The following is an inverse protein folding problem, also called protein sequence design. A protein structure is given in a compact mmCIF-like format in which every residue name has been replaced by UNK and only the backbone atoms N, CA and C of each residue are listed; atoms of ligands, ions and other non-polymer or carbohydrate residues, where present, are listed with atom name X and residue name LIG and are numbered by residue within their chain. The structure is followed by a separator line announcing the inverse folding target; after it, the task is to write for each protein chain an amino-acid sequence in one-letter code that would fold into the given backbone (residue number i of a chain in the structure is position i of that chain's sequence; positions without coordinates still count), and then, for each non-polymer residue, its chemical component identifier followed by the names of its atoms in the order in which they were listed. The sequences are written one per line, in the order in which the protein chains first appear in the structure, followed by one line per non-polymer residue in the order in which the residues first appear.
data_IF_477375208227
#
_entry.id   IF_477375208227
#
_cell.length_a   1.000
_cell.length_b   1.000
_cell.length_c   1.000
_cell.angle_alpha   90.00
_cell.angle_beta   90.00
_cell.angle_gamma   90.00
#
_symmetry.space_group_name_H-M   'P 1'
#
loop_
_entity.id
_entity.type
_entity.pdbx_description
1 polymer ?
#
# COMPACT_ATOMS: atom_id res chain seq x y z
N UNK A 1 8.13 -13.59 -8.54
CA UNK A 1 7.10 -12.99 -7.77
C UNK A 1 7.48 -11.26 -7.80
N UNK A 2 7.99 -11.25 -6.43
CA UNK A 2 8.49 -9.33 -6.52
C UNK A 2 9.40 -9.44 -7.28
N UNK A 3 9.97 -9.84 -7.91
CA UNK A 3 10.64 -9.18 -9.30
C UNK A 3 9.59 -8.34 -10.35
N UNK A 4 8.80 -9.85 -10.59
CA UNK A 4 7.67 -9.28 -11.49
C UNK A 4 6.82 -7.95 -11.24
N UNK A 5 6.69 -7.84 -10.01
CA UNK A 5 6.09 -6.94 -9.01
C UNK A 5 6.51 -5.34 -8.98
N UNK A 6 7.84 -5.45 -9.30
CA UNK A 6 8.33 -4.09 -9.12
C UNK A 6 8.84 -3.97 -10.47
N UNK A 7 8.97 -4.68 -11.47
CA UNK A 7 9.05 -4.27 -12.95
C UNK A 7 7.67 -4.07 -13.50
N UNK A 8 6.58 -4.80 -13.04
CA UNK A 8 5.42 -4.58 -13.95
C UNK A 8 4.75 -2.92 -12.86
N UNK A 9 5.53 -2.21 -11.85
CA UNK A 9 5.21 -1.09 -11.09
C UNK A 9 3.70 -1.27 -10.49
N UNK A 10 3.26 -2.56 -9.85
CA UNK A 10 2.19 -2.78 -9.07
C UNK A 10 2.07 -1.81 -7.86
N UNK A 11 0.92 -1.66 -8.05
CA UNK A 11 0.36 -1.20 -6.58
C UNK A 11 0.87 -1.97 -5.48
N UNK A 12 1.56 -1.10 -4.05
CA UNK A 12 1.85 -2.46 -3.30
C UNK A 12 0.97 -2.30 -2.67
N UNK A 13 0.38 -3.45 -2.32
CA UNK A 13 -1.73 -4.40 -1.61
C UNK A 13 -1.05 -3.45 0.42
N UNK A 14 -1.39 -2.25 0.03
CA UNK A 14 -1.51 -2.25 1.25
C UNK A 14 -2.97 -2.78 2.59
N UNK A 15 -4.07 -2.98 1.77
CA UNK A 15 -5.44 -3.31 2.12
C UNK A 15 -5.69 -4.39 0.83
N UNK A 16 -6.63 -5.53 1.27
CA UNK A 16 -7.05 -6.52 0.18
C UNK A 16 -7.81 -5.92 -1.12
N UNK A 17 -7.69 -4.60 -1.35
CA UNK A 17 -8.83 -3.96 -2.68
C UNK A 17 -10.35 -4.04 -2.04
N UNK A 18 -10.98 -3.75 -1.28
CA UNK A 18 -11.78 -4.11 -0.91
C UNK A 18 -12.09 -2.90 0.02
N UNK A 19 -13.53 -1.74 -0.05
CA UNK A 19 -13.30 -0.12 0.85
C UNK A 19 -13.42 -0.85 2.34
N UNK A 20 -13.82 -1.97 2.57
CA UNK A 20 -14.47 -1.97 4.03
C UNK A 20 -12.78 -2.69 4.64
N UNK A 21 -11.87 -3.05 4.15
CA UNK A 21 -10.53 -3.49 4.29
C UNK A 21 -10.12 -1.82 4.28
N UNK A 22 -10.47 -1.07 3.36
CA UNK A 22 -9.63 0.04 3.44
C UNK A 22 -9.80 0.72 4.77
N UNK A 23 -11.41 1.13 4.83
CA UNK A 23 -11.43 1.56 6.34
C UNK A 23 -10.75 1.01 7.33
N UNK A 24 -11.00 -0.26 7.96
CA UNK A 24 -10.55 -1.00 9.27
C UNK A 24 -8.85 -0.72 9.13
N UNK A 25 -8.18 -1.20 7.92
CA UNK A 25 -6.75 -0.73 8.06
C UNK A 25 -6.40 1.32 8.25
N UNK A 26 -7.57 1.83 8.06
CA UNK A 26 -7.19 2.88 8.26
C UNK A 26 -7.34 3.64 9.72
N UNK A 27 -8.76 2.81 10.17
CA UNK A 27 -8.80 3.01 11.46
C UNK A 27 -7.66 2.42 12.62
N UNK A 28 -7.20 1.56 12.04
CA UNK A 28 -5.94 1.17 12.77
C UNK A 28 -4.70 2.06 12.63
N UNK A 29 -4.18 2.46 11.23
CA UNK A 29 -3.15 3.60 11.26
C UNK A 29 -3.62 4.45 12.10
N UNK A 30 -4.56 5.13 12.05
CA UNK A 30 -5.29 6.54 13.07
C UNK A 30 -4.62 6.13 14.55
N UNK A 31 -5.82 4.95 14.81
CA UNK A 31 -5.28 4.49 16.89
C UNK A 31 -3.64 4.34 16.95
N UNK A 32 -2.83 4.17 16.12
CA UNK A 32 -1.56 4.05 15.82
C UNK A 32 -0.62 5.43 15.65
N UNK A 33 -1.21 6.37 15.70
CA UNK A 33 -0.65 7.51 15.14
C UNK A 33 0.34 7.77 13.32
N UNK A 34 -0.51 7.05 12.88
CA UNK A 34 -0.43 6.59 11.41
C UNK A 34 -0.90 7.34 10.56
N UNK A 35 -0.46 8.11 9.57
CA UNK A 35 -1.47 8.48 8.56
C UNK A 35 -2.10 7.35 7.46
N UNK A 36 -3.18 7.83 7.20
CA UNK A 36 -3.96 7.04 6.58
C UNK A 36 -3.27 6.50 5.33
N UNK A 37 -3.70 5.77 4.37
CA UNK A 37 -3.45 4.99 3.33
C UNK A 37 -4.17 6.08 1.92
N UNK A 38 -3.08 6.53 1.28
CA UNK A 38 -3.39 7.41 0.20
C UNK A 38 -3.41 6.56 -1.56
N UNK A 39 -4.28 6.18 -1.84
CA UNK A 39 -4.50 5.48 -2.76
C UNK A 39 -4.07 6.21 -4.54
N UNK A 40 -3.05 5.17 -4.81
CA UNK A 40 -2.28 5.76 -6.20
C UNK A 40 -1.02 6.75 -5.32
N UNK A 41 -0.60 6.33 -4.29
CA UNK A 41 0.76 7.15 -4.11
C UNK A 41 2.02 5.31 -3.78
N UNK A 42 1.76 4.56 -3.34
CA UNK A 42 2.68 3.23 -3.03
C UNK A 42 2.65 2.39 -4.14
N UNK A 43 3.55 2.74 -5.27
CA UNK A 43 3.55 1.82 -6.23
C UNK A 43 5.43 0.73 -5.94
N UNK A 44 5.41 -0.11 -6.30
CA UNK A 44 6.85 -1.06 -6.57
C UNK A 44 7.45 -0.40 -7.62
N UNK A 45 8.77 -0.13 -7.46
CA UNK A 45 9.56 0.75 -8.38
C UNK A 45 10.58 0.50 -7.89
N UNK A 46 11.78 0.57 -8.79
CA UNK A 46 13.48 0.08 -8.51
C UNK A 46 13.72 1.29 -7.44
N UNK A 47 13.29 2.39 -6.92
CA UNK A 47 14.19 3.02 -5.90
C UNK A 47 13.23 2.89 -4.55
N UNK A 48 12.65 1.40 -4.23
CA UNK A 48 12.14 1.08 -3.05
C UNK A 48 13.44 0.37 -2.54
N UNK A 49 14.34 0.22 -2.70
CA UNK A 49 15.75 -0.32 -2.68
C UNK A 49 16.76 0.64 -1.76
N UNK A 50 17.04 2.24 -1.58
CA UNK A 50 17.74 2.75 -0.75
C UNK A 50 17.58 3.13 0.62
#
# INVERSE_FOLDING_TARGET
MIEISKQEKFYQQEYCGCAYSLRDTNAHRRSQGRSPIELGKLYYGPDDET
#
